data_IF_063110319970
#
_entry.id   IF_063110319970
#
_cell.length_a   1.000
_cell.length_b   1.000
_cell.length_c   1.000
_cell.angle_alpha   90.00
_cell.angle_beta   90.00
_cell.angle_gamma   90.00
#
_symmetry.space_group_name_H-M   'P 1'
#
loop_
_entity.id
_entity.type
_entity.pdbx_description
1 polymer ?
#
# COMPACT_ATOMS: atom_id res chain seq x y z
N UNK A 1 48.31 4.94 5.32
CA UNK A 1 49.75 5.63 4.16
C UNK A 1 51.04 4.82 4.53
N UNK A 2 50.88 3.85 3.73
CA UNK A 2 51.80 2.70 3.49
C UNK A 2 53.23 3.07 2.49
N UNK A 3 54.15 3.66 3.27
CA UNK A 3 55.62 3.77 2.91
C UNK A 3 56.70 4.30 4.59
N UNK A 4 57.11 3.35 5.01
CA UNK A 4 58.38 3.89 5.77
C UNK A 4 59.50 3.95 5.07
N UNK A 5 59.69 5.85 4.31
CA UNK A 5 61.42 5.65 3.72
C UNK A 5 61.58 6.34 5.51
N UNK A 6 62.56 5.64 6.11
CA UNK A 6 63.60 6.16 6.86
C UNK A 6 64.55 7.24 6.13
N UNK A 7 64.38 8.60 6.51
CA UNK A 7 65.92 8.77 5.92
C UNK A 7 66.82 9.23 7.17
N UNK A 8 67.65 8.47 6.90
CA UNK A 8 68.98 8.19 7.61
C UNK A 8 68.83 8.63 9.06
N UNK A 9 68.32 7.37 10.02
CA UNK A 9 69.47 6.67 10.97
C UNK A 9 69.36 7.47 12.66
N UNK A 10 69.06 7.85 12.76
CA UNK A 10 68.13 8.26 14.39
C UNK A 10 66.70 8.65 14.07
N UNK A 11 66.15 6.99 15.52
CA UNK A 11 64.48 7.56 15.71
C UNK A 11 64.41 8.92 15.62
N UNK A 12 63.58 10.14 15.48
CA UNK A 12 63.20 11.48 15.42
C UNK A 12 62.65 11.40 17.06
N UNK A 13 63.72 11.91 18.11
CA UNK A 13 63.70 12.47 19.71
C UNK A 13 62.25 13.55 19.57
N UNK A 14 61.24 13.55 19.34
CA UNK A 14 60.47 14.37 19.05
C UNK A 14 60.30 14.50 20.85
N UNK A 15 60.68 15.23 21.56
CA UNK A 15 60.26 15.60 23.09
C UNK A 15 59.25 16.24 23.47
N UNK A 16 58.15 17.00 21.89
CA UNK A 16 56.94 17.46 21.51
C UNK A 16 56.22 17.34 20.29
N UNK A 17 55.83 16.57 19.61
CA UNK A 17 55.50 16.40 17.95
C UNK A 17 54.08 17.46 18.87
N UNK A 18 54.33 18.27 18.61
CA UNK A 18 52.70 18.86 17.94
C UNK A 18 52.40 19.64 17.03
N UNK A 19 52.07 19.10 16.11
CA UNK A 19 51.58 20.26 14.99
C UNK A 19 50.49 20.81 14.53
N UNK A 20 50.18 21.78 15.08
CA UNK A 20 49.41 22.68 16.17
C UNK A 20 48.84 23.99 14.81
N UNK A 21 50.05 23.56 13.35
CA UNK A 21 49.63 24.23 11.97
C UNK A 21 49.71 23.19 10.82
N UNK A 22 49.78 21.97 10.80
CA UNK A 22 49.16 21.38 10.20
C UNK A 22 47.75 20.97 9.70
N UNK A 23 47.33 21.07 8.63
CA UNK A 23 45.71 20.86 8.36
C UNK A 23 45.34 19.31 8.31
N UNK A 24 45.97 19.06 9.32
CA UNK A 24 45.02 16.91 9.13
C UNK A 24 43.60 17.46 10.44
N UNK A 25 43.52 18.58 10.84
CA UNK A 25 42.49 18.51 12.28
C UNK A 25 41.36 19.56 12.03
N UNK A 26 40.25 18.85 10.99
CA UNK A 26 39.38 19.51 10.68
C UNK A 26 37.92 18.68 12.18
N UNK A 27 36.89 19.09 12.20
CA UNK A 27 36.00 19.29 13.63
C UNK A 27 35.38 18.18 13.00
N UNK A 28 35.20 18.04 11.58
CA UNK A 28 34.01 17.01 10.97
C UNK A 28 32.66 17.95 10.65
N UNK A 29 32.41 19.20 11.69
CA UNK A 29 31.64 19.51 12.12
C UNK A 29 31.24 21.15 12.90
N UNK A 30 32.35 20.92 13.57
CA UNK A 30 32.54 22.01 14.76
C UNK A 30 31.46 21.38 15.75
N UNK A 31 32.37 21.05 16.93
CA UNK A 31 32.33 22.00 17.86
C UNK A 31 33.92 21.61 18.75
N UNK A 32 34.41 20.13 18.43
CA UNK A 32 35.29 20.06 19.11
C UNK A 32 36.51 21.02 18.64
N UNK A 33 37.15 21.72 19.27
CA UNK A 33 38.67 22.22 19.01
C UNK A 33 39.36 21.28 18.46
N UNK A 34 40.28 21.93 17.90
CA UNK A 34 41.60 21.12 17.10
C UNK A 34 42.52 20.03 17.86
N UNK A 35 41.92 18.89 17.57
CA UNK A 35 42.28 17.86 18.39
C UNK A 35 43.94 17.61 18.12
N UNK A 36 44.88 18.11 18.99
CA UNK A 36 46.45 17.73 19.02
C UNK A 36 46.47 16.54 19.03
N UNK A 37 46.85 15.76 18.11
CA UNK A 37 47.59 14.45 18.00
C UNK A 37 48.76 14.79 18.77
N UNK A 38 48.94 13.61 19.43
CA UNK A 38 50.23 12.98 20.70
C UNK A 38 50.75 12.01 19.54
N UNK A 39 52.01 12.14 18.56
CA UNK A 39 52.66 10.76 17.74
C UNK A 39 53.14 10.30 19.20
N UNK A 40 53.55 10.48 20.17
CA UNK A 40 53.98 9.19 21.07
C UNK A 40 52.82 9.01 22.03
N UNK A 41 51.39 9.00 21.62
CA UNK A 41 50.16 8.53 21.94
C UNK A 41 49.51 6.97 20.58
N UNK A 42 49.86 6.57 20.86
CA UNK A 42 49.34 5.50 19.42
C UNK A 42 48.05 5.83 19.41
N UNK A 43 47.00 5.83 21.06
CA UNK A 43 45.43 6.19 20.87
C UNK A 43 45.06 7.31 20.09
N UNK A 44 45.53 8.50 19.86
CA UNK A 44 44.93 9.78 19.01
C UNK A 44 45.59 9.42 17.99
N UNK A 45 45.25 8.46 17.20
CA UNK A 45 44.79 8.33 15.54
C UNK A 45 44.05 7.40 15.31
N UNK A 46 43.39 6.72 16.48
CA UNK A 46 42.28 5.50 16.02
C UNK A 46 40.84 6.68 15.10
N UNK A 47 39.90 5.80 14.46
CA UNK A 47 38.53 6.37 13.85
C UNK A 47 37.73 6.56 15.27
N UNK A 48 37.47 7.80 15.57
CA UNK A 48 36.51 7.88 16.87
C UNK A 48 36.68 8.81 17.51
N UNK A 49 38.38 9.43 17.33
CA UNK A 49 39.16 10.31 17.87
C UNK A 49 38.65 11.64 18.11
N UNK A 50 39.14 11.95 16.11
CA UNK A 50 38.41 13.21 15.74
C UNK A 50 37.26 13.71 15.80
N UNK A 51 36.50 12.30 15.16
CA UNK A 51 35.27 12.83 15.16
C UNK A 51 34.10 11.64 15.19
N UNK A 52 33.26 11.71 15.71
CA UNK A 52 32.17 10.64 15.97
C UNK A 52 32.56 9.81 14.50
N UNK A 53 32.73 8.08 14.69
CA UNK A 53 33.21 7.08 13.88
C UNK A 53 31.70 5.98 13.79
N UNK A 54 30.67 5.82 14.48
CA UNK A 54 29.73 4.83 14.07
C UNK A 54 28.57 5.53 14.67
N UNK A 55 27.47 4.12 15.49
CA UNK A 55 25.82 4.69 15.88
C UNK A 55 26.04 4.76 17.17
N UNK A 56 26.43 4.85 18.03
CA UNK A 56 27.24 5.30 19.39
C UNK A 56 27.66 6.54 19.93
N UNK A 57 28.71 6.79 18.52
CA UNK A 57 29.28 8.26 18.48
C UNK A 57 29.37 8.63 17.15
N UNK A 58 27.99 9.43 16.58
CA UNK A 58 28.01 9.28 15.42
C UNK A 58 28.86 10.65 14.93
N UNK A 59 29.50 10.44 13.61
CA UNK A 59 30.17 12.88 13.14
C UNK A 59 28.85 13.61 14.37
N UNK A 60 29.16 14.70 13.78
CA UNK A 60 28.44 15.58 15.17
C UNK A 60 27.74 16.12 13.75
N UNK A 61 26.72 15.80 13.39
CA UNK A 61 24.99 16.42 13.00
C UNK A 61 23.96 15.65 12.85
N UNK A 62 22.82 16.75 13.15
CA UNK A 62 21.46 16.33 13.79
C UNK A 62 21.13 15.02 12.54
N UNK A 63 21.61 15.35 11.43
CA UNK A 63 21.31 14.02 10.46
C UNK A 63 21.78 12.67 10.52
N UNK A 64 23.13 12.83 11.14
CA UNK A 64 23.63 11.52 11.30
C UNK A 64 22.89 10.71 12.72
N UNK A 65 22.54 11.39 13.87
CA UNK A 65 21.93 11.15 14.71
C UNK A 65 20.14 10.11 14.12
N UNK A 66 19.96 10.77 13.24
CA UNK A 66 18.46 10.29 12.63
C UNK A 66 18.63 8.89 11.52
N UNK A 67 20.20 9.04 10.61
CA UNK A 67 20.32 7.96 9.49
C UNK A 67 21.15 7.17 10.17
N UNK A 68 22.48 7.44 10.87
CA UNK A 68 23.43 6.46 11.42
C UNK A 68 23.30 5.86 12.77
N UNK A 69 22.73 6.87 13.59
CA UNK A 69 22.74 6.93 14.91
C UNK A 69 21.43 5.73 15.69
N UNK A 70 21.93 5.21 16.78
CA UNK A 70 20.93 4.84 17.74
C UNK A 70 19.50 5.15 17.93
N UNK A 71 19.03 6.37 17.70
CA UNK A 71 18.06 6.89 18.55
C UNK A 71 16.62 6.56 17.17
N UNK A 72 17.25 6.40 15.86
CA UNK A 72 15.61 5.91 14.99
C UNK A 72 15.90 4.92 14.35
N UNK A 73 17.38 3.73 15.00
CA UNK A 73 16.77 2.28 14.66
C UNK A 73 17.63 1.62 12.95
N UNK A 74 17.66 2.78 11.74
CA UNK A 74 17.50 2.40 10.71
C UNK A 74 19.25 1.95 10.53
N UNK A 75 20.70 2.69 11.40
CA UNK A 75 21.63 2.48 10.94
C UNK A 75 22.30 2.13 10.03
N UNK A 76 22.46 3.27 8.73
CA UNK A 76 22.48 2.86 7.75
C UNK A 76 24.49 3.00 8.05
N UNK A 77 24.68 1.72 7.00
CA UNK A 77 26.40 1.79 6.66
C UNK A 77 26.72 3.46 6.33
N UNK A 78 28.10 4.05 6.88
CA UNK A 78 28.95 5.02 6.40
C UNK A 78 29.08 4.55 4.91
N UNK A 79 28.98 3.99 4.47
CA UNK A 79 29.25 4.15 2.72
C UNK A 79 28.24 4.38 2.05
N UNK A 80 26.77 4.49 2.99
CA UNK A 80 25.34 4.50 2.28
C UNK A 80 26.04 6.20 1.29
N UNK A 81 26.08 6.73 2.46
CA UNK A 81 25.99 8.14 1.70
C UNK A 81 28.04 8.95 1.40
N UNK A 82 28.70 8.19 2.09
CA UNK A 82 30.20 8.25 2.03
C UNK A 82 30.87 7.34 1.01
N UNK A 83 30.54 6.74 -0.12
CA UNK A 83 30.95 5.86 -1.15
C UNK A 83 32.16 5.82 -1.54
N UNK A 84 32.82 7.20 -1.93
CA UNK A 84 33.78 7.49 -2.11
C UNK A 84 34.93 8.09 -1.20
N UNK A 85 34.74 7.78 0.26
CA UNK A 85 35.79 8.04 1.11
C UNK A 85 35.35 6.74 2.30
N UNK A 86 34.86 6.21 2.42
CA UNK A 86 35.10 5.16 3.37
C UNK A 86 34.91 3.57 2.93
N UNK A 87 35.18 2.55 3.79
CA UNK A 87 34.72 0.88 3.68
C UNK A 87 33.36 0.90 3.47
N UNK A 88 32.95 -0.27 2.58
CA UNK A 88 31.50 -0.72 3.19
C UNK A 88 31.36 -1.57 4.18
N UNK A 89 30.67 -1.60 5.42
CA UNK A 89 30.23 -2.18 6.29
C UNK A 89 28.84 -2.70 5.93
N UNK A 90 28.36 -3.59 7.06
CA UNK A 90 27.01 -4.44 6.92
C UNK A 90 25.93 -2.79 7.54
N UNK A 91 26.66 -2.28 8.54
CA UNK A 91 26.02 -1.24 9.53
C UNK A 91 26.62 0.05 9.85
N UNK A 92 25.91 1.25 10.65
CA UNK A 92 26.72 2.30 11.12
C UNK A 92 27.57 1.37 11.99
N UNK A 93 27.03 0.26 13.09
CA UNK A 93 27.72 -0.04 14.23
C UNK A 93 29.32 -0.42 14.27
N UNK A 94 29.49 -0.76 12.89
CA UNK A 94 31.07 -0.77 12.67
C UNK A 94 31.67 0.40 12.26
N UNK A 95 32.89 0.32 12.96
CA UNK A 95 33.48 1.42 12.03
C UNK A 95 34.48 0.96 10.76
N UNK A 96 34.13 2.23 9.62
CA UNK A 96 34.59 1.81 8.54
C UNK A 96 36.10 2.19 8.43
N UNK A 97 36.97 2.12 7.48
CA UNK A 97 38.34 2.11 7.03
C UNK A 97 38.25 3.34 5.97
N UNK A 98 38.92 4.34 6.36
CA UNK A 98 39.18 5.34 5.08
C UNK A 98 40.01 5.26 3.49
N UNK A 99 39.00 5.05 2.60
CA UNK A 99 39.29 4.48 1.63
C UNK A 99 40.08 5.73 0.43
N UNK A 100 39.02 6.50 0.71
CA UNK A 100 40.22 8.04 -0.16
C UNK A 100 40.50 9.30 1.11
N UNK A 101 42.20 9.03 1.49
CA UNK A 101 42.38 9.89 2.08
C UNK A 101 42.43 11.46 1.96
N UNK A 102 42.70 11.37 0.29
CA UNK A 102 42.42 12.96 -0.32
C UNK A 102 41.23 13.68 0.06
N UNK A 103 40.26 12.77 0.20
CA UNK A 103 38.89 13.48 -0.36
C UNK A 103 38.54 13.54 1.66
N UNK A 104 38.80 13.01 2.78
CA UNK A 104 38.73 12.61 4.02
C UNK A 104 39.11 14.01 4.48
N UNK A 105 40.37 14.51 3.89
CA UNK A 105 41.13 15.76 4.95
C UNK A 105 41.01 17.00 3.81
N UNK A 106 40.34 17.61 2.49
CA UNK A 106 39.73 17.95 1.54
C UNK A 106 39.23 19.52 1.88
N UNK A 107 38.49 19.68 3.54
CA UNK A 107 38.11 20.69 4.10
C UNK A 107 36.43 20.66 3.43
N UNK A 108 35.83 19.60 2.71
CA UNK A 108 34.65 19.52 2.06
C UNK A 108 33.96 18.34 2.65
N UNK A 109 32.56 18.32 3.03
CA UNK A 109 31.71 17.64 3.54
C UNK A 109 31.54 16.73 1.62
N UNK A 110 31.99 15.73 1.81
CA UNK A 110 32.03 14.64 0.27
C UNK A 110 31.31 14.03 0.93
N UNK A 111 29.73 13.96 0.00
CA UNK A 111 28.26 13.23 0.01
C UNK A 111 28.24 12.44 -1.61
N UNK A 112 28.52 11.36 -1.87
CA UNK A 112 28.18 10.29 -2.71
C UNK A 112 27.46 9.19 -2.15
N UNK A 113 26.17 9.36 -2.75
CA UNK A 113 25.68 7.70 -2.62
C UNK A 113 25.58 7.01 -3.20
N UNK A 114 25.58 5.54 -2.66
CA UNK A 114 26.01 4.48 -2.85
C UNK A 114 24.72 3.99 -4.74
N UNK A 115 24.86 3.20 -5.19
CA UNK A 115 24.03 3.05 -6.30
C UNK A 115 22.68 2.36 -5.91
N UNK A 116 22.68 1.71 -4.41
CA UNK A 116 21.35 1.32 -4.25
C UNK A 116 20.33 2.30 -3.52
N UNK A 117 21.24 3.45 -2.95
CA UNK A 117 20.14 4.48 -2.34
C UNK A 117 19.95 5.42 -3.63
N UNK A 118 21.00 5.72 -4.76
CA UNK A 118 20.67 6.71 -5.97
C UNK A 118 19.77 6.30 -6.90
N UNK A 119 18.77 7.23 -6.94
CA UNK A 119 17.86 7.24 -8.24
C UNK A 119 18.11 8.27 -9.04
N UNK A 120 18.93 9.40 -8.96
CA UNK A 120 19.32 10.21 -10.05
C UNK A 120 20.88 10.84 -9.42
N UNK A 121 20.86 12.38 -10.13
CA UNK A 121 22.43 12.95 -9.79
C UNK A 121 22.09 13.72 -8.26
N UNK A 122 22.65 13.51 -7.75
CA UNK A 122 22.66 14.66 -6.16
C UNK A 122 23.77 15.21 -6.34
N UNK A 123 24.10 16.67 -5.94
CA UNK A 123 24.48 17.60 -5.49
C UNK A 123 24.36 17.94 -4.49
N UNK A 124 25.53 18.11 -3.36
CA UNK A 124 25.92 18.66 -2.29
C UNK A 124 26.36 19.63 -2.62
N UNK A 125 26.00 20.84 -1.48
CA UNK A 125 26.40 22.09 -1.90
C UNK A 125 26.49 22.25 -0.83
N UNK A 126 27.83 22.27 -0.13
CA UNK A 126 28.12 23.05 1.25
C UNK A 126 27.16 24.40 2.00
N UNK A 127 26.48 24.56 2.77
CA UNK A 127 25.99 25.53 3.06
C UNK A 127 24.18 26.27 2.82
N UNK A 128 23.89 25.14 1.82
CA UNK A 128 22.89 25.46 1.13
C UNK A 128 21.68 23.84 1.46
N UNK A 129 20.75 24.44 1.75
CA UNK A 129 19.39 23.22 1.74
C UNK A 129 19.57 22.04 0.71
N UNK A 130 20.59 21.49 0.59
CA UNK A 130 20.53 20.20 -0.52
C UNK A 130 19.55 19.38 -0.63
N UNK A 131 19.07 19.13 -1.51
CA UNK A 131 17.09 18.35 -1.90
C UNK A 131 18.03 17.01 -2.12
N UNK A 132 17.66 15.94 -1.02
CA UNK A 132 17.59 14.62 -1.41
C UNK A 132 16.45 13.92 -1.71
N UNK A 133 15.41 14.01 -2.66
CA UNK A 133 14.23 13.85 -3.73
C UNK A 133 15.08 12.84 -4.62
N UNK A 134 16.39 13.04 -5.26
CA UNK A 134 16.73 12.11 -5.68
C UNK A 134 17.61 10.77 -4.83
N UNK A 135 17.14 10.39 -4.18
CA UNK A 135 17.01 8.81 -3.17
C UNK A 135 15.48 8.33 -3.02
N UNK A 136 16.27 6.75 -3.13
CA UNK A 136 15.04 5.89 -2.80
C UNK A 136 14.72 6.06 -1.33
N UNK A 137 15.33 6.41 -0.44
CA UNK A 137 15.31 6.10 0.74
C UNK A 137 13.84 7.57 1.40
N UNK A 138 14.30 8.68 0.53
CA UNK A 138 13.29 10.06 0.84
C UNK A 138 12.38 9.82 -0.80
N UNK A 139 11.28 8.66 -1.10
CA UNK A 139 10.76 8.60 -2.01
C UNK A 139 8.72 8.53 -1.29
N UNK A 140 8.29 8.04 -2.70
CA UNK A 140 6.53 8.30 -2.57
C UNK A 140 5.91 7.50 -1.38
N UNK A 141 7.56 5.90 -1.76
CA UNK A 141 6.73 4.74 -1.54
C UNK A 141 5.95 4.13 -2.23
N UNK A 142 6.11 5.00 -3.34
CA UNK A 142 5.16 3.91 -4.72
C UNK A 142 6.68 3.39 -5.18
N UNK A 143 7.70 3.48 -5.24
CA UNK A 143 9.22 3.86 -5.83
C UNK A 143 9.39 2.29 -6.32
N UNK A 144 8.62 1.35 -5.84
CA UNK A 144 9.10 -0.35 -6.26
C UNK A 144 8.06 -0.40 -7.47
N UNK A 145 6.96 0.59 -7.76
CA UNK A 145 6.25 0.50 -9.00
C UNK A 145 6.78 1.74 -10.03
N UNK A 146 7.16 3.03 -9.54
CA UNK A 146 7.45 4.04 -10.52
C UNK A 146 8.99 4.07 -10.42
N UNK A 147 10.28 3.76 -9.71
CA UNK A 147 11.19 4.75 -9.60
C UNK A 147 10.75 5.80 -9.19
N UNK A 148 10.63 6.59 -8.60
CA UNK A 148 10.09 7.86 -8.67
C UNK A 148 10.84 8.35 -7.31
N UNK A 149 11.28 9.81 -7.45
CA UNK A 149 11.23 10.99 -6.12
C UNK A 149 10.44 11.05 -4.90
N UNK A 150 10.53 11.46 -4.12
CA UNK A 150 9.48 11.89 -2.99
C UNK A 150 8.85 12.76 -3.43
N UNK A 151 7.29 12.63 -2.91
CA UNK A 151 6.01 13.64 -3.44
C UNK A 151 6.29 15.05 -2.18
N UNK A 152 7.14 14.89 -1.03
CA UNK A 152 7.44 16.29 -0.82
C UNK A 152 8.96 16.49 -0.70
N UNK A 153 9.09 17.34 -0.88
CA UNK A 153 10.79 17.76 -0.70
C UNK A 153 11.29 17.44 0.39
N UNK A 154 12.90 16.63 0.10
CA UNK A 154 13.48 16.02 1.19
C UNK A 154 14.53 16.70 1.47
N UNK A 155 14.33 17.81 2.06
CA UNK A 155 15.35 18.81 2.37
C UNK A 155 15.93 18.23 3.70
N UNK A 156 17.47 18.70 3.68
CA UNK A 156 18.73 18.11 4.39
C UNK A 156 18.36 18.44 5.97
N UNK A 157 17.30 19.65 6.13
CA UNK A 157 17.14 20.13 7.25
C UNK A 157 15.26 19.56 7.87
N UNK A 158 14.71 19.03 7.12
CA UNK A 158 13.62 18.83 7.26
C UNK A 158 13.22 17.55 8.21
N UNK A 159 11.94 17.50 8.99
CA UNK A 159 11.27 16.35 9.35
C UNK A 159 10.28 15.90 8.66
N UNK A 160 10.05 14.41 8.61
CA UNK A 160 8.35 13.83 7.81
C UNK A 160 7.80 13.10 8.37
N UNK A 161 6.84 12.99 8.52
CA UNK A 161 5.72 11.63 9.03
C UNK A 161 5.39 11.01 8.14
N UNK A 162 4.62 10.18 8.15
CA UNK A 162 3.99 9.42 6.97
C UNK A 162 3.53 9.57 5.97
N UNK A 163 2.80 10.98 6.51
CA UNK A 163 2.49 12.04 4.88
C UNK A 163 3.54 12.54 4.02
N UNK A 164 4.50 12.85 5.07
CA UNK A 164 5.91 13.28 4.30
C UNK A 164 5.83 12.69 2.93
N UNK A 165 6.29 11.24 2.67
CA UNK A 165 6.38 9.96 2.33
C UNK A 165 5.02 9.76 1.26
N UNK A 166 4.47 9.51 1.57
CA UNK A 166 2.92 8.02 1.93
C UNK A 166 1.56 9.11 1.07
N UNK A 167 1.64 10.13 1.75
CA UNK A 167 -0.04 10.80 1.83
C UNK A 167 -0.14 12.11 1.16
N UNK A 168 -0.14 12.28 0.11
CA UNK A 168 -0.50 13.27 -0.65
C UNK A 168 -1.94 13.80 -0.28
N UNK A 169 -1.76 14.80 0.16
CA UNK A 169 -3.97 15.10 0.80
C UNK A 169 -4.37 14.16 1.57
N UNK A 170 -3.73 13.32 2.69
CA UNK A 170 -3.78 12.80 3.83
C UNK A 170 -2.77 13.01 4.96
N UNK A 171 -3.93 13.66 6.27
CA UNK A 171 -3.21 13.75 7.58
C UNK A 171 -2.52 12.68 7.92
N UNK A 172 -3.53 11.70 7.58
CA UNK A 172 -3.01 9.97 8.55
C UNK A 172 -1.40 9.54 7.78
N UNK A 173 -1.23 10.25 6.22
CA UNK A 173 -0.14 9.29 5.79
C UNK A 173 -0.39 8.01 4.79
N UNK A 174 -2.20 7.86 4.51
CA UNK A 174 -2.38 7.17 3.78
C UNK A 174 -1.81 7.23 2.12
N UNK A 175 -1.50 6.39 1.11
CA UNK A 175 -1.65 6.88 -0.04
C UNK A 175 -3.38 7.04 -0.72
N UNK A 176 -2.72 8.21 -1.01
CA UNK A 176 -4.56 9.25 -2.22
C UNK A 176 -4.02 9.19 -3.68
N UNK A 177 -3.05 8.27 -4.41
CA UNK A 177 -3.66 8.24 -5.75
C UNK A 177 -4.31 7.48 -6.36
N UNK A 178 -5.14 7.83 -7.21
CA UNK A 178 -5.79 7.03 -7.94
C UNK A 178 -5.58 5.42 -8.31
N UNK A 179 -6.42 4.26 -8.07
CA UNK A 179 -5.91 3.03 -8.00
C UNK A 179 -5.70 2.79 -9.39
N UNK A 180 -4.40 2.09 -9.84
CA UNK A 180 -3.58 1.75 -11.16
C UNK A 180 -2.69 2.80 -11.54
N UNK A 181 -2.66 4.03 -10.89
CA UNK A 181 -2.08 4.92 -11.30
C UNK A 181 -1.19 5.43 -9.91
N UNK A 182 0.37 5.14 -9.54
CA UNK A 182 0.87 4.26 -10.27
C UNK A 182 0.69 2.76 -10.26
N UNK A 183 -0.17 2.37 -9.38
CA UNK A 183 -0.55 0.63 -9.11
C UNK A 183 -1.62 0.59 -8.58
N UNK A 184 -1.96 -0.17 -7.83
CA UNK A 184 -3.02 -0.47 -7.24
C UNK A 184 -2.91 0.01 -5.71
N UNK A 185 -4.19 0.68 -5.58
CA UNK A 185 -4.30 1.22 -3.92
C UNK A 185 -5.75 1.13 -3.47
N UNK A 186 -5.88 0.16 -2.53
CA UNK A 186 -7.11 0.07 -1.40
C UNK A 186 -7.50 0.83 -0.65
N UNK A 187 -6.83 1.90 -0.68
CA UNK A 187 -6.90 3.02 0.64
C UNK A 187 -7.99 3.78 0.09
N UNK A 188 -8.42 3.64 -1.52
CA UNK A 188 -8.99 4.54 -2.18
C UNK A 188 -10.86 3.56 -2.49
N UNK A 189 -10.10 2.33 -2.11
CA UNK A 189 -11.19 0.93 -2.97
C UNK A 189 -12.50 1.54 -1.93
N UNK A 190 -12.56 1.88 -0.69
CA UNK A 190 -13.88 1.97 0.29
C UNK A 190 -13.30 2.91 1.17
N UNK A 191 -13.95 3.48 1.64
CA UNK A 191 -14.73 4.16 3.32
C UNK A 191 -13.89 3.70 4.57
N UNK A 192 -14.77 2.27 4.25
CA UNK A 192 -13.71 0.68 5.41
C UNK A 192 -12.43 0.68 4.93
N UNK A 193 -12.05 0.39 3.98
CA UNK A 193 -10.36 0.32 3.68
C UNK A 193 -9.57 1.97 4.35
N UNK A 194 -10.15 2.82 4.53
CA UNK A 194 -9.66 3.98 4.34
C UNK A 194 -9.52 4.65 5.78
N UNK A 195 -10.59 3.79 6.65
CA UNK A 195 -10.57 4.04 8.18
C UNK A 195 -10.15 2.62 8.94
N UNK A 196 -9.47 1.81 8.29
CA UNK A 196 -8.64 0.75 8.56
C UNK A 196 -7.77 1.09 8.84
N UNK A 197 -6.56 1.14 10.18
CA UNK A 197 -5.42 1.84 10.86
C UNK A 197 -4.24 0.72 9.78
N UNK A 198 -3.38 1.44 10.08
CA UNK A 198 -2.09 1.30 9.13
C UNK A 198 -1.82 -0.34 9.55
N UNK A 199 -1.69 -0.62 10.52
CA UNK A 199 -1.22 -2.02 11.05
C UNK A 199 -1.76 -3.48 10.75
N UNK A 200 -3.43 -3.01 10.35
CA UNK A 200 -4.40 -3.54 9.74
C UNK A 200 -3.74 -4.60 8.61
N UNK A 201 -3.42 -4.39 7.58
CA UNK A 201 -2.48 -4.27 6.80
C UNK A 201 -0.45 -4.74 6.66
N UNK A 202 -0.46 -3.62 7.37
CA UNK A 202 1.01 -3.53 7.24
C UNK A 202 2.04 -3.87 8.73
N UNK A 203 1.56 -4.74 9.58
CA UNK A 203 1.98 -5.36 11.04
C UNK A 203 3.26 -5.35 10.72
N UNK A 204 3.92 -6.11 10.05
CA UNK A 204 5.31 -5.98 9.87
C UNK A 204 6.32 -5.56 9.97
N UNK A 205 5.41 -4.08 9.26
CA UNK A 205 6.22 -2.52 9.21
C UNK A 205 5.84 -1.44 10.46
N UNK A 206 4.72 -1.39 10.81
CA UNK A 206 4.19 -0.69 12.07
C UNK A 206 3.23 -1.55 13.22
N UNK A 207 3.40 -1.62 14.10
CA UNK A 207 2.62 -2.20 15.06
C UNK A 207 1.67 -1.72 15.61
N UNK A 208 1.84 0.02 15.22
CA UNK A 208 0.61 1.03 16.17
C UNK A 208 -0.25 1.47 14.82
N UNK A 209 0.64 1.82 13.96
CA UNK A 209 -0.01 2.62 12.84
C UNK A 209 0.47 4.12 13.02
N UNK A 210 1.47 4.27 14.11
CA UNK A 210 2.08 5.74 14.18
C UNK A 210 3.19 5.70 14.03
N UNK A 211 4.02 4.71 14.20
CA UNK A 211 5.51 4.52 14.62
C UNK A 211 5.94 3.40 13.41
N UNK A 212 7.49 3.12 13.15
CA UNK A 212 7.85 2.17 12.13
C UNK A 212 8.44 1.04 13.69
N UNK A 213 8.40 0.28 13.33
CA UNK A 213 8.34 -1.14 14.38
C UNK A 213 9.87 -2.19 13.59
N UNK A 214 9.56 -2.20 12.17
CA UNK A 214 10.91 -2.46 11.19
C UNK A 214 11.15 -1.84 10.62
N UNK A 215 12.46 -1.46 10.44
CA UNK A 215 13.36 -0.05 9.78
C UNK A 215 13.75 -1.29 8.25
N UNK A 216 14.27 -2.18 8.89
CA UNK A 216 14.70 -3.37 7.51
C UNK A 216 13.50 -3.21 6.72
N UNK A 217 12.02 -3.75 7.02
CA UNK A 217 11.07 -3.82 6.25
C UNK A 217 10.51 -2.45 5.49
N UNK A 218 10.76 -1.51 6.19
CA UNK A 218 10.04 -0.26 5.82
C UNK A 218 10.83 0.32 4.60
N UNK A 219 11.89 -0.22 4.30
CA UNK A 219 12.99 0.11 3.21
C UNK A 219 13.89 -0.90 2.59
N UNK A 220 13.15 -1.95 2.12
CA UNK A 220 13.52 -3.44 1.64
C UNK A 220 13.31 -3.28 -0.08
N UNK A 221 12.57 -2.14 -0.31
CA UNK A 221 12.66 -2.26 -1.91
C UNK A 221 11.15 -2.87 -2.45
N UNK A 222 10.25 -3.96 -0.97
CA UNK A 222 9.06 -4.31 -1.34
C UNK A 222 8.13 -3.39 -0.52
N UNK A 223 6.66 -4.38 -0.84
CA UNK A 223 5.33 -4.07 -0.45
C UNK A 223 5.10 -4.58 0.69
N UNK A 224 5.36 -4.26 2.09
CA UNK A 224 5.28 -5.38 3.09
C UNK A 224 3.44 -5.50 3.40
N UNK A 225 3.05 -6.38 3.39
CA UNK A 225 2.08 -6.53 3.64
C UNK A 225 1.68 -7.98 4.23
N UNK A 226 1.33 -7.40 5.53
CA UNK A 226 0.88 -8.44 6.75
C UNK A 226 0.01 -8.22 7.73
N UNK A 227 -1.52 -9.33 7.65
CA UNK A 227 -2.03 -8.95 8.49
C UNK A 227 -2.04 -8.92 10.35
N UNK A 228 -2.73 -8.04 10.97
CA UNK A 228 -2.40 -8.42 12.51
C UNK A 228 -4.04 -8.01 13.14
N UNK A 229 -4.48 -8.75 14.81
CA UNK A 229 -5.87 -8.05 14.74
C UNK A 229 -6.83 -8.96 14.50
N UNK A 230 -7.82 -8.08 14.12
CA UNK A 230 -9.31 -8.54 13.53
C UNK A 230 -8.75 -8.82 11.89
N UNK A 231 -7.75 -8.54 11.24
CA UNK A 231 -7.69 -8.79 10.31
C UNK A 231 -6.84 -10.11 10.06
N UNK A 232 -7.25 -10.88 9.49
CA UNK A 232 -6.46 -11.96 8.62
C UNK A 232 -6.64 -12.83 6.94
N UNK A 233 -5.37 -12.43 6.27
CA UNK A 233 -5.48 -13.17 5.00
C UNK A 233 -4.41 -13.51 4.63
N UNK A 234 -3.85 -14.28 3.65
CA UNK A 234 -2.73 -14.54 2.48
C UNK A 234 -2.68 -13.34 1.97
N UNK A 235 -1.19 -12.81 1.84
CA UNK A 235 -1.07 -12.01 0.91
C UNK A 235 0.01 -12.48 -0.04
N UNK A 236 -0.44 -12.22 -1.74
CA UNK A 236 0.86 -12.76 -2.96
C UNK A 236 1.58 -11.44 -3.33
N UNK A 237 2.62 -11.31 -2.78
CA UNK A 237 3.35 -10.05 -3.75
C UNK A 237 3.27 -9.59 -5.50
N UNK A 238 2.67 -8.97 -5.95
CA UNK A 238 2.90 -8.14 -7.10
C UNK A 238 3.49 -6.70 -6.75
N UNK A 239 4.68 -6.23 -7.60
CA UNK A 239 4.70 -4.70 -8.02
C UNK A 239 4.24 -3.82 -8.06
N UNK A 240 2.74 -4.28 -9.18
CA UNK A 240 1.66 -3.38 -9.14
C UNK A 240 0.04 -3.42 -8.54
N UNK A 241 0.39 -4.61 -7.71
CA UNK A 241 -0.72 -4.59 -6.56
C UNK A 241 -0.46 -5.92 -6.04
N UNK A 242 -0.79 -6.81 -6.08
CA UNK A 242 -0.65 -8.30 -5.53
C UNK A 242 -2.36 -8.77 -5.34
N UNK A 243 -2.01 -9.74 -4.61
CA UNK A 243 -3.73 -10.76 -4.30
C UNK A 243 -3.60 -10.96 -3.15
N UNK A 244 -5.12 -11.31 -2.42
CA UNK A 244 -5.27 -11.53 -1.30
C UNK A 244 -5.89 -12.54 -1.35
N UNK A 245 -5.93 -13.63 -0.25
CA UNK A 245 -7.28 -14.99 -0.21
C UNK A 245 -7.57 -15.17 1.34
N UNK A 246 -8.46 -16.38 1.53
CA UNK A 246 -8.76 -16.43 3.12
C UNK A 246 -9.09 -14.72 4.40
N UNK A 247 -9.73 -14.10 3.08
CA UNK A 247 -9.70 -12.68 3.69
C UNK A 247 -10.68 -12.50 4.74
N UNK A 248 -10.67 -12.31 6.24
CA UNK A 248 -11.28 -12.61 7.16
C UNK A 248 -12.41 -11.43 7.36
N UNK A 249 -12.30 -10.00 6.53
CA UNK A 249 -13.10 -9.06 6.38
C UNK A 249 -14.16 -9.13 5.11
N UNK A 250 -13.46 -9.82 4.61
CA UNK A 250 -14.54 -10.45 2.81
C UNK A 250 -15.38 -11.97 3.08
N UNK A 251 -15.16 -12.40 3.93
CA UNK A 251 -15.97 -14.12 4.19
C UNK A 251 -15.66 -14.94 3.93
N UNK A 252 -13.45 -14.31 3.85
CA UNK A 252 -12.87 -15.78 3.49
C UNK A 252 -12.57 -15.92 1.67
N UNK A 253 -13.50 -14.66 0.89
CA UNK A 253 -13.10 -14.47 -0.30
C UNK A 253 -11.98 -14.45 -0.22
N UNK A 254 -11.69 -14.68 -1.78
CA UNK A 254 -10.03 -13.42 -2.28
C UNK A 254 -10.61 -12.24 -2.87
N UNK A 255 -9.28 -11.75 -3.27
CA UNK A 255 -9.40 -10.58 -3.76
C UNK A 255 -8.37 -9.93 -4.78
N UNK A 256 -8.66 -9.13 -5.33
CA UNK A 256 -7.04 -8.08 -5.96
C UNK A 256 -7.02 -6.83 -5.33
N UNK A 257 -6.06 -6.36 -4.60
CA UNK A 257 -5.40 -5.01 -4.33
C UNK A 257 -5.60 -4.34 -5.43
N UNK A 258 -6.27 -3.20 -4.41
CA UNK A 258 -7.04 -1.99 -5.66
C UNK A 258 -7.92 -2.44 -6.50
N UNK A 259 -8.71 -3.12 -6.37
CA UNK A 259 -9.75 -3.29 -6.96
C UNK A 259 -10.79 -2.77 -5.68
N UNK A 260 -12.01 -1.72 -6.33
CA UNK A 260 -13.14 -1.63 -5.09
C UNK A 260 -14.45 -3.06 -5.55
N UNK A 261 -14.40 -3.60 -4.32
CA UNK A 261 -15.33 -4.82 -4.57
C UNK A 261 -16.57 -4.40 -5.85
N UNK A 262 -16.92 -3.79 -6.31
CA UNK A 262 -17.69 -4.38 -7.57
C UNK A 262 -17.23 -5.52 -7.84
N UNK A 263 -18.07 -6.68 -7.74
CA UNK A 263 -18.07 -8.03 -8.26
C UNK A 263 -17.47 -8.19 -9.41
N UNK A 264 -16.16 -8.50 -9.72
CA UNK A 264 -15.57 -7.90 -11.37
C UNK A 264 -16.50 -9.12 -11.84
N UNK A 265 -17.50 -8.51 -12.28
CA UNK A 265 -18.72 -9.01 -13.47
C UNK A 265 -19.96 -8.53 -14.03
N UNK A 266 -20.75 -7.41 -13.19
CA UNK A 266 -21.73 -7.09 -13.65
C UNK A 266 -23.11 -7.66 -12.80
N UNK A 267 -24.28 -7.44 -13.44
CA UNK A 267 -25.40 -8.16 -12.65
C UNK A 267 -24.75 -9.48 -12.03
N UNK A 268 -24.26 -10.51 -12.86
CA UNK A 268 -23.99 -11.63 -12.14
C UNK A 268 -23.27 -11.78 -11.01
N UNK A 269 -22.50 -10.90 -10.65
CA UNK A 269 -21.86 -11.11 -9.44
C UNK A 269 -22.21 -11.00 -8.32
N UNK A 270 -23.22 -9.81 -7.84
CA UNK A 270 -24.08 -10.39 -7.07
C UNK A 270 -25.19 -11.23 -6.81
N UNK A 271 -25.70 -11.54 -8.35
CA UNK A 271 -27.11 -11.86 -8.70
C UNK A 271 -27.04 -13.38 -9.12
N UNK A 272 -28.28 -14.36 -9.16
CA UNK A 272 -27.74 -15.43 -9.87
C UNK A 272 -28.42 -15.06 -11.41
N UNK A 273 -27.88 -15.33 -12.76
CA UNK A 273 -27.67 -15.05 -14.01
C UNK A 273 -27.36 -16.20 -14.96
N UNK A 274 -28.08 -16.46 -15.79
CA UNK A 274 -28.34 -17.42 -16.88
C UNK A 274 -26.88 -16.85 -18.02
N UNK A 275 -25.76 -17.17 -17.84
CA UNK A 275 -24.59 -17.03 -18.21
C UNK A 275 -24.36 -18.20 -19.77
N UNK A 276 -25.41 -18.88 -19.94
CA UNK A 276 -24.89 -20.22 -20.68
C UNK A 276 -26.59 -20.64 -21.94
N UNK A 277 -27.57 -19.63 -21.36
CA UNK A 277 -28.68 -20.79 -22.21
C UNK A 277 -29.24 -21.81 -22.23
N UNK A 278 -30.13 -21.50 -20.71
CA UNK A 278 -30.88 -23.15 -20.70
C UNK A 278 -30.02 -23.90 -19.59
N UNK A 279 -28.74 -23.94 -19.12
CA UNK A 279 -28.59 -24.83 -18.58
C UNK A 279 -28.32 -24.78 -16.74
N UNK A 280 -28.08 -25.95 -16.11
CA UNK A 280 -27.90 -25.68 -14.57
C UNK A 280 -26.65 -24.77 -14.26
N UNK A 281 -26.09 -24.05 -15.24
CA UNK A 281 -24.51 -23.38 -14.80
C UNK A 281 -25.13 -21.86 -15.06
N UNK A 282 -25.22 -21.77 -13.23
CA UNK A 282 -25.57 -20.31 -13.28
C UNK A 282 -24.53 -20.05 -12.08
N UNK A 283 -24.48 -18.42 -12.78
CA UNK A 283 -23.09 -17.59 -12.14
C UNK A 283 -23.73 -17.29 -10.42
N UNK A 284 -22.79 -18.13 -9.66
CA UNK A 284 -23.34 -18.03 -8.04
C UNK A 284 -22.98 -16.69 -7.19
N UNK A 285 -24.37 -16.71 -6.91
CA UNK A 285 -24.40 -15.69 -5.81
C UNK A 285 -23.98 -16.37 -4.21
N UNK A 286 -23.14 -16.11 -3.66
CA UNK A 286 -22.85 -17.46 -2.19
C UNK A 286 -24.32 -17.08 -1.49
N UNK A 287 -25.21 -16.46 -1.92
CA UNK A 287 -26.17 -16.33 -0.68
C UNK A 287 -27.63 -16.14 -0.96
N UNK A 288 -28.34 -17.24 -1.83
CA UNK A 288 -29.19 -17.80 -2.24
C UNK A 288 -29.89 -19.12 -2.32
N UNK A 289 -29.68 -20.02 -1.09
CA UNK A 289 -30.58 -21.01 -1.37
C UNK A 289 -32.05 -21.03 -1.55
N UNK A 290 -32.63 -19.95 -1.02
CA UNK A 290 -33.97 -20.22 -0.70
C UNK A 290 -34.70 -19.80 -2.28
N UNK A 291 -35.56 -20.56 -2.80
CA UNK A 291 -36.42 -19.97 -4.20
C UNK A 291 -35.76 -19.74 -5.43
N UNK A 292 -34.62 -20.43 -5.15
CA UNK A 292 -33.59 -20.28 -6.74
C UNK A 292 -34.46 -21.33 -7.72
N UNK A 293 -35.17 -22.17 -7.41
CA UNK A 293 -35.50 -22.94 -8.43
C UNK A 293 -37.08 -22.04 -9.31
N UNK A 294 -37.70 -21.14 -8.35
CA UNK A 294 -38.45 -20.22 -8.46
C UNK A 294 -37.73 -18.81 -9.39
N UNK A 295 -36.99 -18.62 -8.94
CA UNK A 295 -36.06 -17.36 -9.99
C UNK A 295 -36.11 -18.12 -11.34
N UNK A 296 -35.07 -18.84 -11.23
CA UNK A 296 -34.50 -19.77 -12.47
C UNK A 296 -35.74 -19.77 -13.50
N UNK A 297 -36.84 -20.59 -13.02
CA UNK A 297 -38.34 -20.79 -14.21
C UNK A 297 -38.95 -19.00 -14.60
N UNK A 298 -38.61 -18.49 -13.79
CA UNK A 298 -39.16 -16.93 -13.82
C UNK A 298 -38.28 -16.60 -14.65
N UNK A 299 -37.25 -16.13 -14.79
CA UNK A 299 -35.95 -15.91 -15.90
C UNK A 299 -36.43 -16.41 -17.07
N UNK A 300 -36.17 -17.72 -16.87
CA UNK A 300 -36.38 -18.76 -18.42
C UNK A 300 -37.76 -18.31 -18.94
N UNK A 301 -38.52 -18.16 -18.38
CA UNK A 301 -40.03 -17.72 -19.29
C UNK A 301 -40.04 -16.58 -19.47
N UNK A 302 -39.25 -15.48 -19.08
CA UNK A 302 -39.41 -14.11 -19.36
C UNK A 302 -38.10 -13.99 -20.89
N UNK A 303 -37.09 -14.54 -20.53
CA UNK A 303 -36.45 -14.68 -21.82
C UNK A 303 -36.80 -15.26 -22.93
N UNK A 304 -37.64 -16.28 -22.60
CA UNK A 304 -38.71 -16.56 -23.79
C UNK A 304 -39.71 -15.53 -24.38
N UNK A 305 -40.77 -15.03 -23.28
CA UNK A 305 -41.18 -14.26 -23.95
C UNK A 305 -40.69 -12.79 -24.46
N UNK A 306 -40.00 -12.09 -24.06
CA UNK A 306 -39.01 -10.58 -24.70
C UNK A 306 -38.54 -11.37 -25.48
N UNK A 307 -37.52 -12.55 -26.13
CA UNK A 307 -37.09 -13.18 -26.90
C UNK A 307 -35.55 -12.50 -26.79
N UNK A 308 -34.87 -12.31 -25.66
CA UNK A 308 -33.79 -12.04 -25.25
C UNK A 308 -32.52 -12.75 -25.28
N UNK A 309 -32.47 -13.97 -25.65
CA UNK A 309 -31.34 -15.02 -25.65
C UNK A 309 -30.93 -15.31 -24.18
N UNK A 310 -29.87 -15.47 -24.34
CA UNK A 310 -28.45 -16.06 -23.46
C UNK A 310 -28.58 -14.22 -22.46
N UNK A 311 -28.53 -14.46 -21.49
CA UNK A 311 -28.26 -13.05 -20.58
C UNK A 311 -26.55 -13.17 -20.55
N UNK A 312 -25.85 -11.63 -21.15
CA UNK A 312 -24.52 -11.19 -21.59
C UNK A 312 -24.28 -10.13 -20.00
N UNK A 313 -24.06 -10.16 -19.24
CA UNK A 313 -23.47 -9.77 -17.91
C UNK A 313 -22.71 -8.63 -18.93
N UNK A 314 -21.79 -8.80 -19.91
CA UNK A 314 -20.71 -7.47 -19.81
C UNK A 314 -22.01 -6.28 -20.64
N UNK A 315 -21.82 -5.03 -20.57
CA UNK A 315 -21.79 -3.53 -20.76
C UNK A 315 -23.43 -3.27 -20.09
N UNK A 316 -24.09 -3.58 -18.79
CA UNK A 316 -24.72 -3.49 -18.84
C UNK A 316 -24.69 -2.51 -17.79
N UNK A 317 -26.30 -1.74 -17.38
CA UNK A 317 -26.53 -1.12 -17.18
C UNK A 317 -27.50 -0.80 -16.04
N UNK A 318 -27.63 -0.19 -14.73
CA UNK A 318 -29.74 -0.10 -13.87
C UNK A 318 -29.96 0.58 -14.54
N UNK A 319 -31.60 -0.01 -15.04
CA UNK A 319 -32.94 0.13 -15.83
C UNK A 319 -33.05 0.29 -17.04
N UNK A 320 -32.02 -0.47 -18.00
CA UNK A 320 -31.75 -0.33 -19.33
C UNK A 320 -31.44 -1.41 -19.67
N UNK A 321 -31.37 -1.58 -21.17
CA UNK A 321 -31.30 -3.25 -21.65
C UNK A 321 -31.91 -4.14 -21.20
N UNK A 322 -31.57 -5.53 -21.54
CA UNK A 322 -31.88 -6.49 -21.43
C UNK A 322 -32.23 -6.68 -19.40
N UNK A 323 -31.44 -6.35 -18.92
CA UNK A 323 -31.62 -6.73 -17.28
C UNK A 323 -33.20 -5.62 -17.06
N UNK A 324 -32.97 -4.47 -17.62
CA UNK A 324 -34.11 -3.54 -17.51
C UNK A 324 -35.75 -4.15 -17.64
N UNK A 325 -35.28 -5.05 -18.61
CA UNK A 325 -36.68 -6.11 -19.37
C UNK A 325 -37.20 -7.63 -18.32
N UNK A 326 -36.02 -8.05 -18.16
CA UNK A 326 -35.90 -9.51 -17.46
C UNK A 326 -36.28 -9.19 -16.28
N UNK A 327 -34.58 -8.91 -15.16
CA UNK A 327 -35.11 -8.43 -14.13
C UNK A 327 -36.12 -7.43 -13.62
N UNK A 328 -36.16 -5.93 -13.98
CA UNK A 328 -36.82 -5.25 -13.98
C UNK A 328 -38.47 -5.42 -14.08
N UNK A 329 -38.42 -6.59 -14.30
CA UNK A 329 -40.19 -7.04 -14.05
C UNK A 329 -40.56 -7.57 -13.34
N UNK A 330 -39.78 -7.80 -12.13
CA UNK A 330 -39.86 -8.14 -10.48
C UNK A 330 -38.94 -7.91 -9.74
N UNK A 331 -38.17 -6.99 -10.13
CA UNK A 331 -37.30 -5.94 -9.14
C UNK A 331 -37.02 -4.66 -9.75
N UNK A 332 -36.70 -3.67 -8.42
CA UNK A 332 -36.50 -1.99 -8.91
C UNK A 332 -35.28 -2.21 -9.54
N UNK A 333 -34.96 -2.13 -10.78
CA UNK A 333 -33.62 -1.51 -11.75
C UNK A 333 -33.10 -0.81 -11.24
N UNK A 334 -32.50 0.06 -10.11
CA UNK A 334 -32.11 1.43 -9.96
C UNK A 334 -31.58 1.57 -8.75
N UNK A 335 -30.28 1.81 -9.02
CA UNK A 335 -28.66 2.09 -8.67
C UNK A 335 -29.02 2.63 -6.94
N UNK A 336 -29.80 3.40 -6.99
CA UNK A 336 -30.27 3.96 -5.45
C UNK A 336 -30.38 2.43 -4.16
N UNK A 337 -31.21 1.63 -4.98
CA UNK A 337 -31.72 0.67 -4.26
C UNK A 337 -31.03 -0.54 -3.84
N UNK A 338 -30.00 -0.78 -4.70
CA UNK A 338 -28.77 -1.65 -4.70
C UNK A 338 -27.52 -1.80 -3.75
N UNK A 339 -27.48 -0.83 -2.74
CA UNK A 339 -26.48 -0.43 -1.98
C UNK A 339 -27.11 -1.28 -0.46
N UNK A 340 -28.07 -1.89 -0.40
CA UNK A 340 -27.95 -1.78 1.09
C UNK A 340 -28.68 -3.42 1.39
N UNK A 341 -28.32 -4.24 0.50
CA UNK A 341 -28.79 -5.58 0.47
C UNK A 341 -30.28 -5.72 0.80
N UNK A 342 -30.96 -5.08 0.71
CA UNK A 342 -32.54 -5.19 0.84
C UNK A 342 -32.77 -5.88 -0.83
N UNK A 343 -33.58 -6.85 -0.36
CA UNK A 343 -34.42 -7.67 -1.69
C UNK A 343 -35.43 -7.05 -1.76
N UNK A 344 -35.68 -6.52 -3.08
CA UNK A 344 -37.35 -5.55 -3.47
C UNK A 344 -37.83 -6.34 -4.89
N UNK A 345 -39.02 -6.98 -4.13
CA UNK A 345 -39.59 -7.89 -5.55
C UNK A 345 -40.73 -6.48 -5.61
N UNK A 346 -40.83 -6.43 -7.00
CA UNK A 346 -41.83 -5.25 -7.30
C UNK A 346 -41.97 -5.26 -8.65
N UNK A 347 -43.07 -5.35 -9.19
CA UNK A 347 -43.81 -5.47 -10.43
C UNK A 347 -43.34 -4.30 -11.44
N UNK A 348 -42.07 -3.85 -11.53
CA UNK A 348 -41.72 -2.78 -12.27
C UNK A 348 -41.23 -1.55 -11.81
N UNK A 349 -40.36 -0.72 -12.09
CA UNK A 349 -39.88 0.74 -11.65
C UNK A 349 -40.62 1.37 -10.94
N UNK A 350 -41.50 1.12 -10.59
CA UNK A 350 -42.41 1.81 -9.71
C UNK A 350 -44.02 2.26 -10.74
N UNK A 351 -43.99 1.93 -12.06
CA UNK A 351 -44.80 2.69 -13.02
C UNK A 351 -46.16 0.98 -13.04
N UNK A 352 -46.69 1.31 -13.12
CA UNK A 352 -47.97 0.55 -13.47
C UNK A 352 -47.85 -0.96 -14.14
N UNK A 353 -46.74 -1.20 -14.85
CA UNK A 353 -46.54 -2.08 -16.15
C UNK A 353 -47.43 -3.10 -15.86
N UNK A 354 -48.16 -4.08 -15.10
CA UNK A 354 -48.41 -5.54 -14.71
C UNK A 354 -49.51 -5.31 -14.54
N UNK A 355 -50.44 -4.70 -14.05
CA UNK A 355 -51.47 -4.65 -13.24
C UNK A 355 -52.75 -6.15 -13.57
N UNK A 356 -53.00 -7.27 -13.39
CA UNK A 356 -54.05 -7.90 -13.36
C UNK A 356 -55.33 -7.36 -12.78
N UNK A 357 -56.19 -6.38 -13.53
CA UNK A 357 -57.21 -5.80 -13.14
C UNK A 357 -57.26 -4.76 -12.38
N UNK A 358 -57.68 -3.84 -11.09
CA UNK A 358 -57.99 -2.21 -10.32
C UNK A 358 -56.75 -2.46 -9.41
N UNK A 359 -56.49 -3.57 -8.69
CA UNK A 359 -55.98 -3.64 -7.58
C UNK A 359 -54.24 -4.01 -7.58
N UNK A 360 -53.42 -3.11 -7.02
CA UNK A 360 -52.39 -3.34 -6.88
C UNK A 360 -51.64 -4.81 -7.21
N UNK A 361 -50.21 -5.35 -7.83
CA UNK A 361 -49.92 -6.68 -7.54
C UNK A 361 -49.55 -6.32 -6.05
N UNK A 362 -49.38 -7.72 -5.04
CA UNK A 362 -49.13 -8.02 -3.90
C UNK A 362 -47.84 -9.26 -4.22
N UNK A 363 -47.09 -9.44 -3.44
CA UNK A 363 -45.69 -10.27 -3.10
C UNK A 363 -45.88 -10.48 -1.53
N UNK A 364 -46.55 -11.70 -1.16
CA UNK A 364 -46.24 -12.15 0.63
C UNK A 364 -45.19 -13.05 0.68
N UNK A 365 -44.09 -12.84 -0.05
CA UNK A 365 -42.82 -13.68 0.52
C UNK A 365 -41.75 -12.46 1.63
N UNK A 366 -41.51 -13.37 2.48
CA UNK A 366 -40.71 -13.02 3.90
C UNK A 366 -39.05 -13.10 3.07
N UNK A 367 -38.15 -12.08 3.45
CA UNK A 367 -36.64 -12.49 3.11
C UNK A 367 -36.21 -13.56 4.37
N UNK A 368 -35.79 -14.61 4.11
CA UNK A 368 -35.17 -15.61 4.52
C UNK A 368 -36.02 -16.55 5.74
N UNK A 369 -37.36 -16.39 4.98
CA UNK A 369 -38.20 -17.76 5.68
C UNK A 369 -38.73 -18.73 4.16
N UNK A 370 -38.28 -19.64 4.66
CA UNK A 370 -38.46 -21.04 3.27
C UNK A 370 -40.07 -20.63 2.60
N UNK A 371 -40.09 -21.22 1.51
CA UNK A 371 -41.41 -21.02 0.49
C UNK A 371 -42.02 -22.72 1.66
N UNK A 372 -41.10 -23.25 1.61
CA UNK A 372 -41.65 -24.84 2.34
C UNK A 372 -42.76 -24.41 3.62
N UNK A 373 -42.29 -23.66 4.32
CA UNK A 373 -43.17 -22.87 5.58
C UNK A 373 -44.32 -22.15 5.50
N UNK A 374 -43.52 -20.75 4.85
CA UNK A 374 -44.60 -19.75 4.33
C UNK A 374 -44.75 -19.95 2.90
N UNK A 375 -45.97 -20.54 1.69
CA UNK A 375 -46.00 -20.30 0.82
C UNK A 375 -46.21 -18.79 -0.11
N UNK A 376 -44.89 -18.39 -0.45
CA UNK A 376 -44.84 -16.99 -1.55
C UNK A 376 -45.90 -16.94 -2.44
N UNK A 377 -46.90 -15.84 -2.49
CA UNK A 377 -47.54 -15.76 -3.26
C UNK A 377 -47.62 -14.34 -3.95
N UNK A 378 -48.25 -14.55 -5.34
CA UNK A 378 -48.07 -13.45 -6.65
C UNK A 378 -49.23 -12.86 -6.70
N UNK A 379 -49.58 -11.72 -6.22
CA UNK A 379 -51.53 -11.49 -6.92
C UNK A 379 -51.47 -10.60 -8.06
N UNK A 380 -52.59 -10.31 -8.84
CA UNK A 380 -53.03 -9.68 -9.45
C UNK A 380 -51.99 -8.86 -10.59
N UNK A 381 -51.10 -9.79 -11.39
CA UNK A 381 -50.47 -9.79 -12.20
C UNK A 381 -50.79 -9.99 -13.29
N UNK A 382 -50.21 -9.72 -14.11
CA UNK A 382 -50.94 -10.13 -15.89
C UNK A 382 -50.12 -11.69 -16.40
N UNK A 383 -49.07 -11.70 -15.68
CA UNK A 383 -48.22 -12.94 -16.06
C UNK A 383 -49.35 -14.18 -15.55
N UNK A 384 -50.07 -14.02 -14.30
CA UNK A 384 -50.66 -15.06 -13.87
C UNK A 384 -52.03 -15.32 -14.05
N UNK A 385 -52.79 -16.40 -14.91
CA UNK A 385 -53.90 -16.14 -15.49
C UNK A 385 -54.85 -17.07 -14.33
N UNK A 386 -55.54 -16.46 -13.18
CA UNK A 386 -56.53 -16.76 -12.28
C UNK A 386 -56.34 -18.07 -11.31
N UNK A 387 -55.32 -18.83 -11.13
CA UNK A 387 -54.43 -19.35 -10.05
C UNK A 387 -53.15 -18.67 -9.46
N UNK A 388 -53.82 -18.64 -8.59
CA UNK A 388 -52.11 -17.83 -7.92
C UNK A 388 -51.09 -19.10 -8.09
N UNK A 389 -50.17 -19.17 -9.03
CA UNK A 389 -48.79 -19.72 -8.19
C UNK A 389 -47.88 -19.99 -7.28
N UNK A 390 -48.11 -21.12 -6.62
CA UNK A 390 -47.05 -21.11 -5.94
C UNK A 390 -45.38 -20.83 -5.75
N UNK A 391 -44.82 -20.18 -6.00
CA UNK A 391 -43.29 -19.86 -5.99
C UNK A 391 -42.70 -21.43 -5.06
N UNK A 392 -42.29 -22.55 -6.02
CA UNK A 392 -41.74 -23.80 -5.59
C UNK A 392 -41.18 -24.10 -4.66
N UNK A 393 -41.28 -24.84 -3.59
CA UNK A 393 -40.10 -25.13 -2.57
C UNK A 393 -39.59 -26.15 -3.26
N UNK A 394 -38.49 -25.55 -2.99
CA UNK A 394 -37.25 -26.90 -3.18
C UNK A 394 -36.00 -25.71 -1.68
#
# INVERSE_FOLDING_TARGET
FNAWVSLNGTAPSWTNPTCGTTYCHSTGAGTAGIITPNWTSIPTGDCGNCHGADATTPPASTRHTQHVGNAQGYKFACSTCHSGEVSVTADSTTKPTITNFTQHVNKTMNVAFNQWVSTGAYTFVAGQNSNCSATYCHSAGTTVATGGAPTGSAMWNTTMNCAGCHGIGTTDGRPNYTSGTPKANSHLASSTHAAEPCQACHFTTTATGTSITSFSRHLNKSYDVSPWGSASFTYTYNATGGSCSAISCHGGSGGVWGSSGSFAGGCNGCHDYDTTSGGTAWGKSPQTIEGFGAHVAHIEHLKQWYSTGVLDPSGQTFGAGTPGIVCGTCHTNTLGNHKDSSRMINFGDGTRARPFGASWPTYSGASGSSSSVAPKTCSNIDCHFKITPYWNTF
#
